data_IF_002827041215
#
_entry.id   IF_002827041215
#
_cell.length_a   1.000
_cell.length_b   1.000
_cell.length_c   1.000
_cell.angle_alpha   90.00
_cell.angle_beta   90.00
_cell.angle_gamma   90.00
#
_symmetry.space_group_name_H-M   'P 1'
#
loop_
_entity.id
_entity.type
_entity.pdbx_description
1 polymer ?
#
# COMPACT_ATOMS: atom_id res chain seq x y z
N UNK A 1 24.20 17.47 5.80
CA UNK A 1 23.59 16.80 6.41
C UNK A 1 23.61 16.75 7.84
N UNK A 2 22.74 17.33 8.75
CA UNK A 2 22.34 17.36 10.30
C UNK A 2 22.23 16.19 11.11
N UNK A 3 22.47 15.49 12.24
CA UNK A 3 22.28 14.68 12.88
C UNK A 3 22.62 14.72 14.35
N UNK A 4 21.18 14.75 15.01
CA UNK A 4 21.33 14.63 16.26
C UNK A 4 21.07 13.44 16.39
N UNK A 5 21.99 13.55 17.92
CA UNK A 5 22.40 12.40 18.66
C UNK A 5 23.15 12.40 20.08
N UNK A 6 22.50 11.82 20.80
CA UNK A 6 23.24 11.74 22.30
C UNK A 6 23.34 12.85 22.70
N UNK A 7 22.68 14.08 22.73
CA UNK A 7 22.80 15.25 23.08
C UNK A 7 23.65 16.14 22.51
N UNK A 8 23.98 15.77 21.48
CA UNK A 8 25.04 16.78 20.47
C UNK A 8 24.43 16.89 18.97
N UNK A 9 24.58 18.41 18.37
CA UNK A 9 24.18 18.50 16.81
C UNK A 9 25.58 18.00 16.07
N UNK A 10 26.05 17.52 14.57
CA UNK A 10 26.98 17.10 14.11
C UNK A 10 26.20 17.28 12.78
N UNK A 11 27.24 18.83 11.85
CA UNK A 11 26.64 18.87 10.77
C UNK A 11 28.11 18.24 9.54
N UNK A 12 27.56 17.43 8.28
CA UNK A 12 28.52 17.25 7.57
C UNK A 12 28.17 18.02 5.99
N UNK A 13 29.03 18.10 4.93
CA UNK A 13 28.34 19.08 3.72
C UNK A 13 29.09 18.25 2.61
N UNK A 14 28.64 17.79 1.42
CA UNK A 14 29.00 17.03 0.35
C UNK A 14 28.86 18.05 -0.94
N UNK A 15 29.44 18.14 -2.02
CA UNK A 15 29.60 18.52 -3.14
C UNK A 15 30.00 17.47 -4.34
N UNK A 16 28.79 17.24 -4.70
CA UNK A 16 28.58 16.18 -5.89
C UNK A 16 29.01 14.68 -5.58
N UNK A 17 28.49 14.60 -4.72
CA UNK A 17 28.94 13.14 -3.40
C UNK A 17 30.25 13.13 -2.70
N UNK A 18 31.29 13.85 -2.74
CA UNK A 18 32.48 14.02 -2.14
C UNK A 18 32.15 15.33 -0.97
N UNK A 19 33.10 14.76 0.13
CA UNK A 19 32.85 15.37 1.44
C UNK A 19 33.29 16.72 1.15
N UNK A 20 32.74 18.15 1.44
CA UNK A 20 33.66 19.54 1.70
C UNK A 20 33.34 19.93 2.26
N UNK A 21 32.32 19.41 3.78
CA UNK A 21 33.26 20.06 4.86
C UNK A 21 33.08 18.70 5.52
N UNK A 22 34.00 17.97 6.31
CA UNK A 22 34.69 17.21 7.21
C UNK A 22 32.92 17.30 8.89
N UNK A 23 32.61 16.41 8.94
CA UNK A 23 32.13 15.94 10.28
C UNK A 23 32.28 16.81 11.08
N UNK A 24 31.27 17.75 11.94
CA UNK A 24 31.80 18.64 13.03
C UNK A 24 30.67 18.78 13.55
N UNK A 25 31.36 18.76 14.83
CA UNK A 25 29.97 19.12 16.33
C UNK A 25 29.51 20.42 16.21
N UNK A 26 28.43 21.45 15.48
CA UNK A 26 27.84 22.82 15.43
C UNK A 26 26.75 22.74 16.45
N UNK A 27 26.50 22.02 17.60
CA UNK A 27 25.95 22.36 19.06
C UNK A 27 25.80 21.44 19.45
N UNK A 28 25.17 21.78 20.98
CA UNK A 28 24.52 20.72 21.68
C UNK A 28 22.53 20.36 21.27
N UNK A 29 21.71 19.62 21.71
CA UNK A 29 20.52 19.62 21.80
C UNK A 29 19.87 18.75 22.97
N UNK A 30 18.88 18.50 23.16
CA UNK A 30 17.68 18.34 24.31
C UNK A 30 18.67 16.92 24.66
N UNK A 31 18.55 15.54 25.35
CA UNK A 31 18.95 14.38 25.03
C UNK A 31 17.64 13.67 24.30
N UNK A 32 16.38 14.32 24.60
CA UNK A 32 15.30 14.02 23.90
C UNK A 32 15.01 14.13 22.45
N UNK A 33 15.91 14.96 21.45
CA UNK A 33 15.93 15.22 20.50
C UNK A 33 16.99 14.39 19.59
N UNK A 34 16.71 13.74 19.03
CA UNK A 34 17.18 13.13 17.79
C UNK A 34 16.47 12.80 16.58
N UNK A 35 17.97 12.48 15.94
CA UNK A 35 17.25 12.61 14.46
C UNK A 35 18.10 13.16 13.35
N UNK A 36 17.58 12.77 11.79
CA UNK A 36 18.37 12.94 10.83
C UNK A 36 17.94 14.20 10.22
N UNK A 37 18.29 15.24 9.50
CA UNK A 37 17.82 16.40 8.84
C UNK A 37 18.58 16.29 7.58
N UNK A 38 18.41 15.57 6.00
CA UNK A 38 19.02 15.76 4.95
C UNK A 38 18.31 16.73 4.30
N UNK A 39 19.23 17.82 3.59
CA UNK A 39 19.13 18.74 2.51
C UNK A 39 20.08 18.91 1.62
N UNK A 40 19.44 18.45 0.37
CA UNK A 40 20.34 18.60 -1.03
C UNK A 40 19.31 19.19 -1.85
N UNK A 41 20.34 19.76 -2.82
CA UNK A 41 19.50 20.23 -4.60
C UNK A 41 20.19 18.66 -5.65
N UNK A 42 19.28 18.71 -6.68
CA UNK A 42 19.38 17.84 -7.69
C UNK A 42 20.61 18.38 -8.48
N UNK A 43 21.03 17.94 -8.64
CA UNK A 43 22.09 18.29 -9.95
C UNK A 43 21.76 18.45 -11.50
N UNK A 44 21.96 19.95 -11.60
CA UNK A 44 21.60 20.28 -13.07
C UNK A 44 22.42 19.88 -14.11
N UNK A 45 23.50 19.33 -13.96
CA UNK A 45 23.98 18.48 -15.13
C UNK A 45 23.65 17.26 -14.79
N UNK A 46 23.05 16.55 -14.30
CA UNK A 46 22.46 15.35 -14.38
C UNK A 46 20.88 14.92 -15.01
N UNK A 47 20.08 16.06 -14.11
CA UNK A 47 18.83 16.12 -14.34
C UNK A 47 18.14 17.34 -15.15
N UNK A 48 19.16 17.04 -16.50
CA UNK A 48 18.35 18.01 -17.75
C UNK A 48 17.26 18.37 -18.12
N UNK A 49 16.14 17.78 -17.80
CA UNK A 49 14.69 18.19 -17.46
C UNK A 49 14.13 19.47 -16.75
N UNK A 50 14.75 19.15 -15.49
CA UNK A 50 14.13 19.70 -14.28
C UNK A 50 14.79 19.34 -12.81
N UNK A 51 15.00 20.39 -12.23
CA UNK A 51 15.32 20.44 -10.94
C UNK A 51 14.42 21.10 -9.89
N UNK A 52 13.58 20.75 -10.35
CA UNK A 52 12.18 21.63 -9.91
C UNK A 52 11.06 20.51 -9.32
N UNK A 53 11.00 20.08 -8.03
CA UNK A 53 10.45 19.34 -7.23
C UNK A 53 8.92 19.79 -7.74
N UNK A 54 7.96 19.21 -7.81
CA UNK A 54 6.37 18.48 -8.11
C UNK A 54 5.82 18.58 -6.55
N UNK A 55 5.06 19.40 -6.18
CA UNK A 55 4.24 19.33 -5.17
C UNK A 55 3.36 18.11 -5.11
N UNK A 56 2.20 17.78 -6.07
CA UNK A 56 1.71 16.68 -6.22
C UNK A 56 2.31 15.51 -5.96
N UNK A 57 3.48 15.25 -6.89
CA UNK A 57 4.06 13.80 -6.96
C UNK A 57 4.78 13.71 -5.36
N UNK A 58 5.03 14.88 -4.64
CA UNK A 58 5.49 14.69 -3.50
C UNK A 58 4.54 13.93 -2.37
N UNK A 59 3.76 15.08 -2.19
CA UNK A 59 2.12 15.11 -1.43
C UNK A 59 1.46 13.69 -1.42
N UNK A 60 1.04 12.70 -2.88
CA UNK A 60 0.89 11.95 -2.88
C UNK A 60 1.70 10.73 -2.57
N UNK A 61 2.70 10.23 -2.57
CA UNK A 61 4.33 9.53 -1.99
C UNK A 61 3.95 9.45 -0.42
N UNK A 62 4.23 11.02 0.23
CA UNK A 62 4.19 10.95 1.49
C UNK A 62 2.17 10.82 2.00
N UNK A 63 1.56 10.92 1.63
CA UNK A 63 0.21 10.49 2.11
C UNK A 63 0.05 9.03 1.91
N UNK A 64 0.78 8.33 0.77
CA UNK A 64 1.07 6.87 0.99
C UNK A 64 1.59 6.45 1.98
N UNK A 65 2.98 6.96 1.96
CA UNK A 65 3.40 6.66 3.23
C UNK A 65 2.71 6.55 5.03
N UNK A 66 2.19 7.74 4.96
CA UNK A 66 1.47 7.84 6.02
C UNK A 66 0.31 6.61 5.99
N UNK A 67 -0.33 6.23 5.21
CA UNK A 67 -1.36 5.20 5.28
C UNK A 67 -0.60 3.76 5.64
N UNK A 68 0.84 3.70 5.13
CA UNK A 68 1.59 1.99 5.41
C UNK A 68 2.02 2.29 6.41
N UNK A 69 2.28 3.83 7.44
CA UNK A 69 2.49 3.47 8.89
C UNK A 69 1.80 3.77 9.62
N UNK A 70 0.79 3.49 9.89
CA UNK A 70 -0.54 3.53 11.31
C UNK A 70 0.29 4.40 12.42
N UNK A 71 -0.10 5.30 12.45
CA UNK A 71 0.16 6.75 13.47
C UNK A 71 1.33 7.43 13.24
N UNK A 72 1.92 6.97 12.16
CA UNK A 72 3.06 8.00 11.62
C UNK A 72 2.73 9.20 11.39
N UNK A 73 2.94 10.35 11.50
CA UNK A 73 2.67 11.80 11.43
C UNK A 73 4.07 12.08 10.41
N UNK A 74 3.37 12.21 9.20
CA UNK A 74 4.41 13.24 8.18
C UNK A 74 3.75 14.50 8.10
N UNK A 75 4.78 15.53 7.61
CA UNK A 75 4.21 16.76 7.54
C UNK A 75 5.14 17.63 5.91
N UNK A 76 4.28 18.14 5.03
CA UNK A 76 5.17 18.72 4.32
C UNK A 76 4.92 20.20 4.04
N UNK A 77 5.85 20.79 3.82
CA UNK A 77 5.86 22.26 3.71
C UNK A 77 6.37 22.75 2.23
N UNK A 78 5.81 23.26 1.12
CA UNK A 78 6.22 23.95 0.22
C UNK A 78 6.97 25.63 0.49
N UNK A 79 7.99 25.77 0.78
CA UNK A 79 8.47 27.02 1.04
C UNK A 79 8.95 27.93 0.23
N UNK A 80 8.30 27.77 -1.37
CA UNK A 80 8.21 28.58 -2.21
C UNK A 80 7.04 29.23 -2.52
N UNK A 81 6.12 29.57 -1.86
CA UNK A 81 4.95 30.54 -1.40
C UNK A 81 5.04 31.01 -0.39
N UNK A 82 4.51 32.25 -0.79
CA UNK A 82 4.30 33.17 0.48
C UNK A 82 4.19 33.30 1.51
N UNK A 83 2.83 32.47 1.46
CA UNK A 83 2.07 32.03 2.66
C UNK A 83 2.29 30.40 2.62
N UNK A 84 3.49 29.38 2.98
CA UNK A 84 3.83 28.89 3.16
C UNK A 84 2.73 27.63 4.26
N UNK A 85 1.65 27.03 3.58
CA UNK A 85 0.68 26.01 4.48
C UNK A 85 1.82 24.75 5.02
N UNK A 86 1.51 24.38 5.53
CA UNK A 86 2.37 22.96 5.99
C UNK A 86 1.06 22.13 6.22
N UNK A 87 1.38 20.64 5.44
CA UNK A 87 0.15 19.92 5.45
C UNK A 87 0.16 18.46 6.27
N UNK A 88 -0.13 18.08 6.83
CA UNK A 88 -0.15 16.88 8.19
C UNK A 88 -0.99 15.73 7.62
N UNK A 89 -0.07 14.66 7.78
CA UNK A 89 -0.38 13.38 6.86
C UNK A 89 -0.62 12.21 8.14
N UNK A 90 -1.44 11.99 9.12
CA UNK A 90 -1.56 10.87 10.08
C UNK A 90 -2.67 10.49 9.61
N UNK A 91 -2.40 9.10 9.41
CA UNK A 91 -3.71 8.19 9.61
C UNK A 91 -3.43 6.82 10.73
N UNK A 92 -4.85 6.73 11.35
CA UNK A 92 -4.76 5.85 12.33
C UNK A 92 -5.05 4.29 12.30
N UNK A 93 -6.42 4.16 10.87
CA UNK A 93 -6.59 2.99 10.49
C UNK A 93 -5.77 2.77 9.10
N UNK A 94 -4.80 3.15 8.80
CA UNK A 94 -3.90 2.63 7.71
C UNK A 94 -4.44 2.18 6.84
N UNK A 95 -3.83 1.35 5.83
CA UNK A 95 -4.63 1.23 4.71
C UNK A 95 -5.79 0.63 4.43
N UNK A 96 -6.47 0.68 5.68
CA UNK A 96 -8.21 0.54 5.42
C UNK A 96 -8.95 2.16 5.12
N UNK A 97 -7.78 3.10 5.02
CA UNK A 97 -8.47 4.48 5.40
C UNK A 97 -7.95 4.68 3.96
N UNK A 98 -7.28 3.91 3.58
CA UNK A 98 -6.14 4.37 2.35
C UNK A 98 -6.96 3.73 0.69
N UNK A 99 -8.05 2.30 1.03
CA UNK A 99 -8.64 1.72 0.49
C UNK A 99 -9.98 3.06 0.19
N UNK A 100 -10.20 3.45 1.33
CA UNK A 100 -11.76 4.29 1.26
C UNK A 100 -11.06 5.58 0.56
N UNK A 101 -10.27 5.88 0.66
CA UNK A 101 -9.14 7.10 0.30
C UNK A 101 -9.29 6.85 -1.50
N UNK A 102 -9.10 5.75 -1.83
CA UNK A 102 -9.00 5.51 -3.73
C UNK A 102 -10.36 5.62 -4.09
N UNK A 103 -11.20 5.24 -3.17
CA UNK A 103 -12.71 4.93 -3.27
C UNK A 103 -13.51 6.45 -3.76
N UNK A 104 -13.24 7.54 -3.40
CA UNK A 104 -13.07 8.91 -3.35
C UNK A 104 -14.30 9.11 -4.28
N UNK A 105 -15.33 9.11 -4.50
CA UNK A 105 -16.54 9.95 -5.64
C UNK A 105 -16.78 8.57 -6.21
N UNK A 106 -16.58 7.30 -5.72
CA UNK A 106 -17.04 5.78 -6.55
C UNK A 106 -17.84 5.60 -5.91
N UNK A 107 -19.36 5.01 -6.15
CA UNK A 107 -20.55 4.19 -5.12
C UNK A 107 -20.11 2.88 -4.45
N UNK A 108 -19.38 2.91 -3.73
CA UNK A 108 -19.34 1.63 -2.39
C UNK A 108 -20.25 0.59 -2.69
N UNK A 109 -20.17 -0.47 -2.89
CA UNK A 109 -21.20 -1.80 -2.40
C UNK A 109 -21.47 -1.63 -1.33
N UNK A 110 -20.40 -1.57 -0.08
CA UNK A 110 -20.71 -1.46 1.18
C UNK A 110 -19.61 -0.60 2.25
N UNK A 111 -20.08 0.20 3.66
CA UNK A 111 -19.54 1.06 3.50
C UNK A 111 -18.31 0.82 4.30
N UNK A 112 -17.71 -0.11 5.29
CA UNK A 112 -16.44 -0.28 5.78
C UNK A 112 -15.65 -1.12 5.23
N UNK A 113 -14.67 -0.42 4.73
CA UNK A 113 -13.28 -1.39 4.09
C UNK A 113 -13.04 -2.69 5.01
N UNK A 114 -12.63 -4.05 4.02
CA UNK A 114 -12.52 -4.88 4.90
C UNK A 114 -11.31 -5.20 5.02
N UNK A 115 -10.70 -5.31 6.09
CA UNK A 115 -9.25 -5.46 6.63
C UNK A 115 -8.66 -6.50 7.09
N UNK A 116 -7.57 -7.09 6.78
CA UNK A 116 -6.83 -8.32 7.15
C UNK A 116 -5.49 -7.42 7.95
N UNK A 117 -5.43 -8.69 8.93
CA UNK A 117 -3.59 -8.33 9.66
C UNK A 117 -3.21 -9.61 10.02
N UNK A 118 -2.23 -9.86 9.91
CA UNK A 118 -1.42 -10.95 10.33
C UNK A 118 -0.32 -11.01 10.46
N UNK A 119 0.43 -11.64 10.98
CA UNK A 119 1.95 -12.29 10.46
C UNK A 119 2.28 -13.83 10.49
N UNK A 120 2.72 -14.06 9.52
CA UNK A 120 3.07 -15.47 9.05
C UNK A 120 4.82 -15.86 9.02
N UNK A 121 5.39 -16.67 9.23
CA UNK A 121 6.54 -16.85 9.73
C UNK A 121 7.49 -15.78 9.37
N UNK A 122 7.18 -14.59 10.40
CA UNK A 122 8.22 -13.24 10.29
C UNK A 122 7.73 -12.23 9.26
N UNK A 123 6.80 -12.22 8.66
CA UNK A 123 6.38 -11.50 7.60
C UNK A 123 4.74 -11.52 8.24
N UNK A 124 4.49 -9.59 8.16
CA UNK A 124 3.82 -9.13 8.07
C UNK A 124 3.05 -9.05 7.25
N UNK A 125 1.40 -9.20 6.73
CA UNK A 125 0.79 -8.63 6.11
C UNK A 125 -0.69 -8.31 6.33
N UNK A 126 -0.42 -7.11 6.07
CA UNK A 126 -1.86 -6.22 5.86
C UNK A 126 -2.34 -6.28 4.65
N UNK A 127 -4.12 -6.91 4.23
CA UNK A 127 -4.82 -6.27 3.58
C UNK A 127 -5.92 -5.54 3.45
N UNK A 128 -6.20 -4.51 2.89
CA UNK A 128 -7.58 -4.40 2.64
C UNK A 128 -8.13 -3.82 1.24
N UNK A 129 -9.28 -4.06 1.42
CA UNK A 129 -9.88 -4.17 0.34
C UNK A 129 -11.53 -3.77 0.55
N UNK A 130 -12.28 -2.98 -0.78
CA UNK A 130 -13.59 -3.24 -0.90
C UNK A 130 -14.08 -3.28 -2.32
N UNK A 131 -15.52 -3.14 -2.34
CA UNK A 131 -15.74 -3.08 -3.47
C UNK A 131 -16.77 -1.86 -3.71
N UNK A 132 -16.95 -1.55 -5.61
CA UNK A 132 -17.45 -0.35 -5.92
C UNK A 132 -18.54 -0.95 -7.19
N UNK A 133 -19.10 -0.33 -7.28
CA UNK A 133 -20.68 -0.73 -8.89
C UNK A 133 -19.65 -0.63 -9.51
N UNK A 134 -18.79 0.31 -10.11
CA UNK A 134 -17.67 0.26 -11.23
C UNK A 134 -17.47 -1.05 -11.58
N UNK A 135 -16.38 -1.11 -12.90
CA UNK A 135 -16.12 -2.16 -13.29
C UNK A 135 -14.25 -2.40 -13.55
N UNK A 136 -13.89 -1.01 -13.11
CA UNK A 136 -12.35 -1.35 -12.73
C UNK A 136 -11.82 -1.48 -11.57
N UNK A 137 -10.56 -2.72 -11.84
CA UNK A 137 -10.16 -2.98 -10.47
C UNK A 137 -8.75 -2.10 -10.52
N UNK A 138 -8.83 -1.87 -9.08
CA UNK A 138 -7.47 -1.11 -8.57
C UNK A 138 -7.34 -1.77 -7.09
N UNK A 139 -5.23 -2.29 -7.95
CA UNK A 139 -4.81 -3.01 -7.17
C UNK A 139 -3.41 -2.28 -6.64
N UNK A 140 -3.35 -1.80 -5.69
CA UNK A 140 -2.01 -1.37 -5.26
C UNK A 140 -1.08 -2.49 -3.85
N UNK A 141 0.13 -3.01 -4.84
CA UNK A 141 1.02 -3.52 -3.90
C UNK A 141 2.50 -3.12 -3.35
N UNK A 142 2.54 -3.43 -1.71
CA UNK A 142 3.66 -2.87 -1.32
C UNK A 142 4.63 -3.93 -0.11
N UNK A 143 5.95 -3.91 -0.61
CA UNK A 143 6.70 -4.49 0.19
C UNK A 143 7.62 -3.55 0.92
N UNK A 144 7.62 -3.63 2.05
CA UNK A 144 8.36 -2.63 3.11
C UNK A 144 8.63 -1.28 2.79
N UNK A 145 6.86 -0.21 2.26
CA UNK A 145 6.89 0.54 1.64
C UNK A 145 6.97 0.94 0.43
N UNK A 146 7.64 0.10 -0.13
CA UNK A 146 8.16 0.32 -1.76
C UNK A 146 6.79 -0.36 -2.48
N UNK A 147 6.22 0.64 -3.59
CA UNK A 147 5.01 0.31 -4.27
C UNK A 147 5.62 -0.82 -5.48
N UNK A 148 5.59 -1.84 -5.57
CA UNK A 148 4.95 -2.78 -6.05
C UNK A 148 4.44 -2.88 -7.55
N UNK A 149 4.60 -1.88 -8.14
CA UNK A 149 3.59 -1.68 -9.70
C UNK A 149 3.42 -2.82 -10.77
N UNK A 150 4.53 -3.27 -11.02
CA UNK A 150 4.66 -4.49 -11.63
C UNK A 150 3.97 -6.02 -11.06
N UNK A 151 3.88 -5.74 -9.59
CA UNK A 151 2.74 -7.10 -8.46
C UNK A 151 4.65 -7.79 -7.88
N UNK A 152 3.76 -9.52 -7.76
CA UNK A 152 4.84 -9.83 -7.55
C UNK A 152 4.23 -11.06 -6.56
N UNK A 153 5.37 -12.03 -6.08
CA UNK A 153 4.79 -13.32 -5.22
C UNK A 153 3.36 -13.22 -4.41
N UNK A 154 3.31 -11.58 -3.38
CA UNK A 154 2.67 -11.31 -2.39
C UNK A 154 1.44 -10.79 -2.83
N UNK A 155 1.40 -10.35 -4.25
CA UNK A 155 0.09 -9.91 -5.35
C UNK A 155 -0.04 -11.28 -5.73
N UNK A 156 0.45 -12.51 -6.56
CA UNK A 156 0.04 -13.89 -6.90
C UNK A 156 -0.85 -14.52 -5.89
N UNK A 157 0.27 -14.67 -4.12
CA UNK A 157 -0.77 -14.70 -3.22
C UNK A 157 -2.01 -14.58 -2.85
N UNK A 158 -1.84 -13.08 -2.91
CA UNK A 158 -3.76 -12.86 -2.62
C UNK A 158 -4.64 -12.94 -4.07
N UNK A 159 -3.95 -12.67 -5.33
CA UNK A 159 -5.08 -13.05 -6.55
C UNK A 159 -6.14 -14.42 -6.25
N UNK A 160 -4.42 -15.20 -6.36
CA UNK A 160 -5.36 -16.88 -5.77
C UNK A 160 -6.16 -17.39 -4.42
N UNK A 161 -5.74 -16.37 -3.49
CA UNK A 161 -6.77 -16.56 -2.20
C UNK A 161 -7.68 -16.10 -2.32
N UNK A 162 -8.05 -14.87 -2.88
CA UNK A 162 -8.97 -14.13 -2.89
C UNK A 162 -10.33 -14.94 -4.14
N UNK A 163 -9.59 -15.74 -5.16
CA UNK A 163 -9.81 -16.45 -5.91
C UNK A 163 -11.18 -17.92 -5.09
N UNK A 164 -9.92 -18.32 -4.95
CA UNK A 164 -10.58 -19.28 -4.11
C UNK A 164 -11.63 -19.20 -3.17
N UNK A 165 -11.23 -18.36 -2.04
CA UNK A 165 -12.07 -18.19 -1.22
C UNK A 165 -13.43 -17.53 -1.40
N UNK A 166 -13.61 -16.71 -2.25
CA UNK A 166 -14.48 -15.99 -2.58
C UNK A 166 -15.85 -17.27 -3.18
N UNK A 167 -14.82 -18.44 -4.17
CA UNK A 167 -15.76 -19.43 -5.09
C UNK A 167 -16.18 -20.34 -3.73
N UNK A 168 -15.24 -20.84 -2.56
CA UNK A 168 -15.48 -21.81 -2.16
C UNK A 168 -16.78 -21.10 -1.16
N UNK A 169 -17.12 -19.57 -0.75
CA UNK A 169 -17.99 -19.22 0.01
C UNK A 169 -19.29 -19.23 -1.05
N UNK A 170 -19.00 -18.50 -2.03
CA UNK A 170 -20.26 -18.86 -2.99
C UNK A 170 -20.88 -20.27 -2.90
N UNK A 171 -20.31 -21.47 -3.38
CA UNK A 171 -20.83 -22.40 -3.13
C UNK A 171 -21.64 -22.84 -1.63
N UNK A 172 -20.80 -22.63 -0.39
CA UNK A 172 -21.27 -22.95 1.15
C UNK A 172 -22.29 -22.02 1.25
N UNK A 173 -22.40 -20.96 0.52
CA UNK A 173 -23.36 -19.92 0.91
C UNK A 173 -24.75 -20.87 -0.13
N UNK A 174 -24.72 -21.65 -1.32
CA UNK A 174 -25.95 -21.72 -1.82
C UNK A 174 -26.36 -20.48 -2.97
N UNK A 175 -25.35 -19.49 -2.78
CA UNK A 175 -25.32 -18.40 -3.99
C UNK A 175 -25.16 -19.14 -5.50
N UNK A 176 -24.27 -19.85 -5.65
CA UNK A 176 -23.60 -20.98 -6.98
C UNK A 176 -24.65 -21.83 -6.38
N UNK A 177 -24.85 -22.76 -7.57
CA UNK A 177 -25.30 -24.21 -6.75
C UNK A 177 -23.88 -24.85 -6.87
N UNK A 178 -23.69 -26.21 -6.87
CA UNK A 178 -22.97 -26.97 -7.33
C UNK A 178 -22.29 -27.47 -8.86
N UNK A 179 -23.61 -27.19 -9.35
CA UNK A 179 -23.35 -27.92 -11.05
C UNK A 179 -23.29 -26.26 -11.37
N UNK A 180 -23.00 -25.01 -10.84
CA UNK A 180 -22.60 -23.89 -11.76
C UNK A 180 -21.24 -23.45 -11.82
N UNK A 181 -20.49 -22.83 -12.79
CA UNK A 181 -19.23 -23.16 -12.79
C UNK A 181 -18.84 -21.87 -11.55
N UNK A 182 -16.98 -21.73 -11.47
CA UNK A 182 -16.99 -20.96 -10.60
C UNK A 182 -16.40 -19.45 -10.98
N UNK A 183 -16.27 -18.93 -10.61
CA UNK A 183 -16.38 -16.91 -11.30
C UNK A 183 -14.79 -17.10 -11.80
N UNK A 184 -14.73 -16.79 -12.34
CA UNK A 184 -12.92 -16.32 -13.10
C UNK A 184 -12.09 -15.46 -12.11
N UNK A 185 -11.10 -15.23 -11.79
CA UNK A 185 -10.39 -14.27 -10.96
C UNK A 185 -10.61 -13.20 -11.46
N UNK A 186 -10.65 -12.58 -12.46
CA UNK A 186 -11.63 -11.79 -13.55
C UNK A 186 -12.95 -10.78 -13.02
N UNK A 187 -13.59 -11.87 -12.89
CA UNK A 187 -14.67 -11.89 -12.44
C UNK A 187 -15.13 -11.65 -11.39
N UNK A 188 -14.25 -11.84 -10.34
CA UNK A 188 -14.44 -11.49 -8.60
C UNK A 188 -13.41 -10.31 -8.65
N UNK A 189 -12.33 -10.04 -9.10
CA UNK A 189 -11.78 -8.27 -9.11
C UNK A 189 -12.26 -7.03 -9.41
N UNK A 190 -13.44 -7.64 -10.50
CA UNK A 190 -14.13 -6.38 -10.99
C UNK A 190 -14.86 -5.81 -9.89
N UNK A 191 -14.29 -4.02 -10.29
CA UNK A 191 -15.06 -2.83 -9.12
C UNK A 191 -14.11 -3.23 -8.00
N UNK A 192 -13.29 -3.91 -7.62
CA UNK A 192 -12.45 -3.82 -6.63
C UNK A 192 -11.15 -3.28 -6.55
N UNK A 193 -11.72 -2.38 -5.47
CA UNK A 193 -10.25 -1.15 -4.57
C UNK A 193 -9.57 -2.32 -3.40
N UNK A 194 -8.28 -2.53 -3.85
CA UNK A 194 -7.50 -3.55 -2.88
C UNK A 194 -6.18 -2.75 -2.77
N UNK A 195 -5.58 -2.55 -1.08
CA UNK A 195 -4.05 -2.63 -1.12
C UNK A 195 -3.96 -3.98 0.04
N UNK A 196 -2.58 -4.50 -0.69
CA UNK A 196 -1.94 -5.16 0.10
C UNK A 196 -0.36 -5.11 0.63
N UNK A 197 0.21 -4.85 1.50
CA UNK A 197 1.06 -4.56 2.63
C UNK A 197 2.11 -5.47 3.13
N UNK A 198 3.15 -6.02 2.75
CA UNK A 198 4.19 -7.00 3.31
C UNK A 198 5.07 -6.07 3.60
N UNK A 199 5.60 -6.87 4.69
CA UNK A 199 6.73 -6.10 5.76
C UNK A 199 7.56 -7.50 6.07
N UNK A 200 8.00 -7.41 5.08
CA UNK A 200 9.66 -8.63 4.54
C UNK A 200 10.70 -8.59 5.54
N UNK A 201 11.21 -9.52 6.37
CA UNK A 201 12.66 -9.34 6.80
C UNK A 201 13.85 -8.90 6.29
N UNK A 202 13.95 -10.07 4.87
CA UNK A 202 14.84 -10.31 3.66
C UNK A 202 14.07 -10.04 2.59
N UNK A 203 13.51 -8.92 2.17
CA UNK A 203 12.95 -8.59 0.34
C UNK A 203 13.92 -8.57 -0.60
N UNK A 204 13.73 -9.66 -1.19
CA UNK A 204 14.10 -9.77 -3.30
C UNK A 204 13.36 -9.35 -4.08
N UNK A 205 13.67 -8.14 -4.65
CA UNK A 205 13.48 -7.44 -5.67
C UNK A 205 13.45 -7.79 -6.98
N UNK A 206 13.22 -8.30 -8.06
CA UNK A 206 13.42 -7.79 -8.97
C UNK A 206 13.96 -6.58 -10.03
N UNK A 207 15.17 -6.43 -10.21
CA UNK A 207 15.78 -5.24 -10.61
C UNK A 207 15.71 -4.37 -9.75
N UNK A 208 16.75 -3.31 -10.17
CA UNK A 208 16.94 -1.63 -8.55
C UNK A 208 15.91 -0.90 -8.57
N UNK A 209 15.10 -0.92 -9.53
CA UNK A 209 14.14 -0.19 -9.10
C UNK A 209 12.93 -0.89 -8.50
N UNK A 210 12.77 -1.84 -8.12
CA UNK A 210 11.79 -2.73 -6.81
C UNK A 210 10.75 -2.62 -7.40
N UNK A 211 10.40 -3.23 -8.62
CA UNK A 211 9.46 -2.84 -9.42
C UNK A 211 8.52 -4.08 -8.94
N UNK A 212 8.91 -5.29 -8.72
CA UNK A 212 8.16 -6.57 -8.25
C UNK A 212 8.76 -7.14 -7.17
N UNK A 213 8.21 -8.00 -6.25
CA UNK A 213 8.76 -9.07 -5.13
C UNK A 213 9.04 -10.25 -5.46
N UNK A 214 10.16 -11.04 -5.27
CA UNK A 214 10.44 -12.29 -5.99
C UNK A 214 10.23 -13.37 -4.89
N UNK A 215 9.78 -12.80 -3.13
CA UNK A 215 9.78 -13.95 -2.35
C UNK A 215 8.35 -14.68 -2.10
N UNK A 216 9.02 -16.26 -2.94
CA UNK A 216 7.75 -16.96 -2.74
C UNK A 216 7.06 -17.71 -1.46
N UNK A 217 8.06 -16.90 -0.25
CA UNK A 217 7.34 -16.97 1.02
C UNK A 217 6.27 -16.18 1.46
N UNK A 218 6.93 -14.44 0.84
CA UNK A 218 5.50 -13.68 1.05
C UNK A 218 4.54 -14.04 -0.13
N UNK A 219 4.64 -15.08 -0.68
CA UNK A 219 3.38 -15.55 -1.60
C UNK A 219 2.39 -16.04 -0.65
N UNK A 220 3.09 -17.53 0.14
CA UNK A 220 2.56 -18.16 0.96
C UNK A 220 2.19 -17.59 1.85
N UNK A 221 2.97 -16.61 2.95
CA UNK A 221 2.43 -15.47 3.91
C UNK A 221 0.91 -15.07 3.73
N UNK A 222 0.83 -13.89 2.80
CA UNK A 222 -0.23 -13.74 2.26
C UNK A 222 -1.52 -14.40 2.33
N UNK A 223 -1.44 -15.80 1.24
CA UNK A 223 -2.19 -16.75 1.07
C UNK A 223 -3.16 -17.20 1.70
N UNK A 224 -2.60 -17.86 2.65
CA UNK A 224 -2.74 -17.96 4.03
C UNK A 224 -3.31 -17.27 5.04
N UNK A 225 -2.85 -16.11 5.31
CA UNK A 225 -3.29 -15.18 6.48
C UNK A 225 -4.27 -14.21 5.71
N UNK A 226 -4.54 -13.97 4.30
CA UNK A 226 -5.65 -13.40 3.56
C UNK A 226 -6.74 -14.56 3.81
N UNK A 227 -6.74 -15.87 3.29
CA UNK A 227 -7.52 -16.81 3.43
C UNK A 227 -8.72 -16.91 4.64
N UNK A 228 -7.71 -17.37 5.49
CA UNK A 228 -8.41 -17.48 6.87
C UNK A 228 -9.03 -16.28 7.68
N UNK A 229 -8.49 -15.36 7.65
CA UNK A 229 -8.73 -13.97 8.27
C UNK A 229 -10.31 -13.79 6.87
N UNK A 230 -10.25 -13.70 5.73
CA UNK A 230 -11.28 -12.88 4.45
C UNK A 230 -12.42 -14.52 4.26
N UNK A 231 -12.36 -15.78 4.64
CA UNK A 231 -12.83 -16.64 5.01
C UNK A 231 -14.35 -16.27 6.15
N UNK A 232 -13.25 -16.20 7.27
CA UNK A 232 -14.14 -15.90 8.51
C UNK A 232 -14.70 -14.56 8.32
N UNK A 233 -14.13 -13.46 7.77
CA UNK A 233 -14.97 -12.70 7.47
C UNK A 233 -16.37 -12.56 6.38
N UNK A 234 -16.59 -13.00 5.71
CA UNK A 234 -17.83 -13.50 4.72
C UNK A 234 -18.38 -14.75 5.65
N UNK A 235 -18.28 -14.86 6.75
CA UNK A 235 -19.07 -16.17 6.66
C UNK A 235 -20.12 -15.16 7.85
N UNK A 236 -19.15 -14.33 9.05
CA UNK A 236 -19.47 -13.77 9.77
C UNK A 236 -20.84 -11.95 9.46
N UNK A 237 -20.17 -12.34 7.67
CA UNK A 237 -20.64 -10.85 7.80
C UNK A 237 -21.19 -11.20 6.07
N UNK A 238 -22.69 -12.23 6.32
CA UNK A 238 -23.25 -12.95 5.06
C UNK A 238 -23.95 -12.00 4.03
N UNK A 239 -24.42 -10.34 4.47
CA UNK A 239 -24.78 -9.82 3.19
C UNK A 239 -23.62 -9.39 2.28
N UNK A 240 -22.03 -8.98 3.06
CA UNK A 240 -21.19 -8.60 2.70
C UNK A 240 -20.60 -9.49 1.20
N UNK A 241 -20.94 -10.60 2.07
CA UNK A 241 -20.27 -11.81 0.94
C UNK A 241 -21.24 -12.16 0.10
N UNK A 242 -22.09 -11.65 0.43
CA UNK A 242 -23.58 -11.95 -0.71
C UNK A 242 -23.03 -10.93 -1.71
N UNK A 243 -23.41 -9.37 -1.52
CA UNK A 243 -22.63 -8.67 -2.60
C UNK A 243 -21.72 -8.86 -3.27
N UNK A 244 -20.14 -9.36 -3.08
CA UNK A 244 -19.12 -9.54 -3.50
C UNK A 244 -19.28 -11.10 -4.71
N UNK A 245 -20.15 -11.87 -4.23
CA UNK A 245 -20.30 -13.09 -4.86
C UNK A 245 -21.39 -12.27 -5.98
N UNK A 246 -22.44 -11.28 -6.13
CA UNK A 246 -23.13 -11.05 -7.14
C UNK A 246 -22.67 -10.39 -7.80
N UNK A 247 -21.32 -9.33 -7.64
CA UNK A 247 -21.15 -8.54 -8.48
C UNK A 247 -20.06 -9.25 -9.41
N UNK A 248 -19.78 -10.29 -8.90
CA UNK A 248 -19.03 -11.23 -9.63
C UNK A 248 -19.49 -12.01 -10.92
N UNK A 249 -20.82 -12.11 -10.47
CA UNK A 249 -22.10 -13.26 -11.26
C UNK A 249 -22.18 -12.17 -12.16
N UNK A 250 -22.58 -11.21 -11.86
CA UNK A 250 -22.74 -9.70 -13.18
C UNK A 250 -21.67 -9.90 -13.91
N UNK A 251 -20.29 -9.53 -13.53
CA UNK A 251 -19.32 -8.96 -14.46
C UNK A 251 -18.89 -10.42 -15.01
N UNK A 252 -19.64 -11.67 -14.70
CA UNK A 252 -19.22 -12.93 -15.32
C UNK A 252 -20.43 -13.09 -16.89
N UNK A 253 -21.71 -13.17 -16.64
CA UNK A 253 -22.78 -12.76 -17.27
C UNK A 253 -22.31 -11.68 -18.79
N UNK A 254 -21.57 -9.98 -18.07
CA UNK A 254 -21.85 -9.46 -18.97
C UNK A 254 -20.38 -10.00 -19.89
N UNK A 255 -19.26 -10.66 -19.57
CA UNK A 255 -18.09 -11.35 -20.37
C UNK A 255 -18.56 -12.06 -21.23
N UNK A 256 -19.53 -12.77 -20.53
CA UNK A 256 -19.83 -13.99 -21.71
C UNK A 256 -20.79 -13.70 -22.48
N UNK A 257 -21.44 -12.65 -22.35
CA UNK A 257 -22.63 -11.44 -23.59
C UNK A 257 -21.63 -11.03 -24.64
N UNK A 258 -20.49 -11.13 -24.28
CA UNK A 258 -19.23 -10.21 -25.46
C UNK A 258 -18.80 -10.91 -25.92
#
# INVERSE_FOLDING_TARGET
VTVMRDGKKYFIDFDHGRVKDEMKQIGTVPLSEHGTIVHFYPDPDIFTETTVFDDKILKNRIRELAFLNKGLTLTFTDKRKDTAETDVYKYEGGIKEYVAFLNEGQEVLFDEPIYVESTYNGIDVEVALQYTNGYKTTLMTFANNIHTYEGGMHEAGFKTALTRVVNDYAHKAKILKDKDDNLSGEDIREGMTAVVSVKHPNPQFEGQTKTKLGNSDARTAVDKSFSETFSRFLMENPSVGRKIVEKGQLAERARTAA
#
